data_IF_830044457916
#
_entry.id   IF_830044457916
#
_cell.length_a   1.000
_cell.length_b   1.000
_cell.length_c   1.000
_cell.angle_alpha   90.00
_cell.angle_beta   90.00
_cell.angle_gamma   90.00
#
_symmetry.space_group_name_H-M   'P 1'
#
loop_
_entity.id
_entity.type
_entity.pdbx_description
1 polymer ?
#
# COMPACT_ATOMS: atom_id res chain seq x y z
N UNK A 1 9.20 -7.79 23.80
CA UNK A 1 10.22 -6.48 24.10
C UNK A 1 8.75 -5.67 23.23
N UNK A 2 8.07 -4.83 23.51
CA UNK A 2 6.96 -4.07 22.85
C UNK A 2 7.34 -2.51 22.05
N UNK A 3 6.73 -1.92 21.14
CA UNK A 3 7.38 -0.72 20.91
C UNK A 3 6.26 -0.32 19.50
N UNK A 4 6.48 0.83 18.89
CA UNK A 4 5.90 1.07 17.81
C UNK A 4 6.60 1.25 16.66
N UNK A 5 6.59 0.57 15.74
CA UNK A 5 7.08 0.52 14.41
C UNK A 5 8.61 -0.28 14.94
N UNK A 6 8.73 -1.09 15.93
CA UNK A 6 9.87 -1.74 16.37
C UNK A 6 10.40 -2.21 15.52
N UNK A 7 10.30 -3.36 14.64
CA UNK A 7 10.59 -3.93 13.68
C UNK A 7 11.51 -3.45 12.40
N UNK A 8 10.83 -1.98 12.08
CA UNK A 8 11.26 -1.48 10.99
C UNK A 8 12.17 -0.32 11.38
N UNK A 9 12.68 -0.19 12.66
CA UNK A 9 13.42 1.06 13.36
C UNK A 9 14.17 0.94 14.15
N UNK A 10 13.54 0.59 15.38
CA UNK A 10 14.49 0.17 16.76
C UNK A 10 15.36 -1.26 16.10
N UNK A 11 14.91 -2.09 16.08
CA UNK A 11 15.46 -3.50 15.91
C UNK A 11 16.51 -3.35 14.65
N UNK A 12 16.46 -2.53 13.99
CA UNK A 12 17.71 -2.76 13.04
C UNK A 12 18.72 -1.80 13.71
N UNK A 13 18.19 -0.56 14.55
CA UNK A 13 19.31 -0.21 15.09
C UNK A 13 20.10 -0.60 15.90
N UNK A 14 19.46 -1.44 16.79
CA UNK A 14 19.76 -2.01 17.67
C UNK A 14 20.28 -3.27 17.48
N UNK A 15 20.28 -3.92 15.81
CA UNK A 15 21.51 -4.79 15.29
C UNK A 15 22.96 -4.35 14.93
N UNK A 16 22.72 -2.75 14.49
CA UNK A 16 24.22 -2.21 14.00
C UNK A 16 24.79 -1.61 15.35
N UNK A 17 23.88 -0.90 16.19
CA UNK A 17 25.43 -1.07 17.70
C UNK A 17 25.48 -2.14 18.16
N UNK A 18 24.61 -3.54 18.06
CA UNK A 18 25.37 -4.57 18.40
C UNK A 18 26.97 -5.01 18.04
N UNK A 19 26.36 -5.26 16.56
CA UNK A 19 27.33 -5.10 15.90
C UNK A 19 28.62 -4.31 16.23
N UNK A 20 28.63 -3.55 15.65
CA UNK A 20 29.85 -2.41 16.33
C UNK A 20 30.35 -2.40 17.57
N UNK A 21 29.49 -2.93 18.50
CA UNK A 21 30.28 -3.47 19.31
C UNK A 21 31.30 -4.78 19.20
N UNK A 22 30.94 -5.71 18.28
CA UNK A 22 31.66 -6.84 18.05
C UNK A 22 30.76 -8.13 18.88
N UNK A 23 29.21 -7.54 19.32
CA UNK A 23 27.87 -8.14 19.74
C UNK A 23 27.15 -8.74 19.01
N UNK A 24 26.83 -9.70 19.28
CA UNK A 24 25.53 -9.90 18.03
C UNK A 24 23.74 -9.62 19.05
N UNK A 25 22.61 -9.51 17.99
CA UNK A 25 21.65 -9.06 19.12
C UNK A 25 21.26 -10.59 20.07
N UNK A 26 20.75 -10.45 21.17
CA UNK A 26 20.48 -11.84 22.06
C UNK A 26 19.06 -12.05 21.35
N UNK A 27 18.25 -12.95 20.96
CA UNK A 27 17.05 -13.54 20.83
C UNK A 27 15.98 -12.96 21.51
N UNK A 28 14.71 -12.30 20.87
CA UNK A 28 13.82 -11.11 21.59
C UNK A 28 12.85 -11.45 20.56
N UNK A 29 11.89 -10.91 21.30
CA UNK A 29 10.39 -11.59 20.40
C UNK A 29 10.12 -9.90 20.76
N UNK A 30 9.50 -9.19 19.47
CA UNK A 30 9.31 -8.01 19.16
C UNK A 30 7.65 -7.93 19.38
N UNK A 31 7.23 -7.69 19.37
CA UNK A 31 5.85 -7.14 19.38
C UNK A 31 5.59 -5.04 18.73
N UNK A 32 5.30 -5.50 17.62
CA UNK A 32 4.71 -4.21 17.18
C UNK A 32 3.63 -3.65 16.84
N UNK A 33 3.48 -2.47 17.86
CA UNK A 33 1.81 -2.00 18.04
C UNK A 33 1.53 -1.23 16.72
N UNK A 34 2.14 -1.03 15.96
CA UNK A 34 2.19 -0.29 14.96
C UNK A 34 1.18 -1.34 13.55
N UNK A 35 1.86 -2.48 13.48
CA UNK A 35 0.80 -3.48 12.61
C UNK A 35 -0.08 -3.31 13.25
N UNK A 36 -0.85 -3.76 14.31
CA UNK A 36 -2.11 -3.81 15.10
C UNK A 36 -3.14 -2.46 14.92
N UNK A 37 -2.25 -1.56 15.05
CA UNK A 37 -3.02 -0.36 15.13
C UNK A 37 -3.76 -0.13 13.68
N UNK A 38 -2.61 -0.61 12.38
CA UNK A 38 -3.23 0.05 11.36
C UNK A 38 -4.02 -1.42 10.71
N UNK A 39 -4.00 -2.23 11.30
CA UNK A 39 -5.09 -3.40 11.11
C UNK A 39 -6.69 -3.42 11.61
N UNK A 40 -6.58 -2.77 12.67
CA UNK A 40 -7.68 -2.50 13.69
C UNK A 40 -8.36 -0.60 13.43
N UNK A 41 -8.14 -0.37 13.41
CA UNK A 41 -8.04 1.65 12.58
C UNK A 41 -7.99 1.21 11.20
N UNK A 42 -9.40 1.62 10.89
CA UNK A 42 -9.08 1.04 9.29
C UNK A 42 -9.00 2.90 8.72
N UNK A 43 -8.18 3.42 8.05
CA UNK A 43 -8.22 4.58 7.71
C UNK A 43 -7.43 5.65 8.71
N UNK A 44 -7.33 6.83 8.46
CA UNK A 44 -6.64 7.84 8.84
C UNK A 44 -4.90 7.64 9.14
N UNK A 45 -4.57 8.33 9.55
CA UNK A 45 -2.73 8.28 9.98
C UNK A 45 -3.11 7.80 11.31
N UNK A 46 -1.99 6.59 10.94
CA UNK A 46 -1.10 5.83 12.35
C UNK A 46 0.17 6.09 13.08
N UNK A 47 -0.26 7.33 13.32
CA UNK A 47 0.87 8.10 14.36
C UNK A 47 0.32 7.78 15.64
N UNK A 48 1.80 7.72 16.41
CA UNK A 48 0.89 7.13 18.14
C UNK A 48 0.26 7.58 18.46
N UNK A 49 0.66 9.57 18.61
CA UNK A 49 -0.38 10.20 19.11
C UNK A 49 -1.98 10.58 18.86
N UNK A 50 -2.09 10.25 17.47
CA UNK A 50 -3.40 9.79 16.67
C UNK A 50 -4.00 9.00 16.96
N UNK A 51 -3.32 7.65 17.66
CA UNK A 51 -3.90 6.22 17.66
C UNK A 51 -4.49 6.47 19.49
N UNK A 52 -3.03 6.95 20.20
CA UNK A 52 -3.53 7.57 21.61
C UNK A 52 -5.01 8.29 21.68
N UNK A 53 -5.13 8.85 20.76
CA UNK A 53 -6.53 10.28 20.66
C UNK A 53 -7.79 9.15 20.42
N UNK A 54 -7.75 8.25 19.10
CA UNK A 54 -8.49 7.42 18.80
C UNK A 54 -8.99 6.76 19.94
N UNK A 55 -8.14 5.90 20.88
CA UNK A 55 -8.49 4.92 22.00
C UNK A 55 -8.90 6.01 23.17
N UNK A 56 -8.94 6.75 23.19
CA UNK A 56 -9.16 7.66 24.65
C UNK A 56 -8.00 8.25 25.25
N UNK A 57 -6.75 7.78 24.97
CA UNK A 57 -5.45 7.80 25.88
C UNK A 57 -5.26 8.97 25.80
N UNK A 58 -4.56 9.60 27.20
CA UNK A 58 -3.90 10.83 27.32
C UNK A 58 -2.19 10.11 27.35
N UNK A 59 -1.75 10.61 26.37
CA UNK A 59 -0.01 10.93 26.34
C UNK A 59 0.81 12.06 27.33
N UNK A 60 1.25 11.67 28.10
CA UNK A 60 2.54 12.51 28.80
C UNK A 60 3.23 12.83 28.19
N UNK A 61 3.67 14.02 28.43
CA UNK A 61 5.01 14.98 27.51
C UNK A 61 6.00 15.28 28.28
N UNK A 62 6.51 14.22 29.46
CA UNK A 62 7.77 13.96 30.16
C UNK A 62 8.45 12.96 29.71
N UNK A 63 8.97 13.23 29.32
CA UNK A 63 10.90 12.47 28.78
C UNK A 63 10.46 11.19 27.38
N UNK A 64 10.43 12.25 26.23
CA UNK A 64 9.82 11.06 24.68
C UNK A 64 9.83 9.98 24.36
N UNK A 65 11.00 9.26 25.20
CA UNK A 65 11.44 7.92 24.54
C UNK A 65 10.53 7.13 25.32
N UNK A 66 10.73 7.39 26.96
CA UNK A 66 10.17 7.17 28.17
C UNK A 66 8.47 6.94 27.94
N UNK A 67 8.25 7.99 27.94
CA UNK A 67 6.60 8.22 27.30
C UNK A 67 5.87 7.63 25.63
N UNK A 68 6.73 7.52 24.70
CA UNK A 68 6.44 6.78 23.37
C UNK A 68 6.29 4.98 24.43
N UNK A 69 7.13 5.09 25.04
CA UNK A 69 7.15 3.48 25.11
C UNK A 69 5.99 3.35 26.08
N UNK A 70 5.68 4.04 26.95
CA UNK A 70 4.68 3.61 28.20
C UNK A 70 3.38 4.09 26.53
N UNK A 71 2.85 5.22 26.11
CA UNK A 71 2.02 4.73 25.07
C UNK A 71 1.35 3.54 24.27
N UNK A 72 3.22 2.79 23.61
CA UNK A 72 2.78 1.75 22.93
C UNK A 72 2.15 0.57 23.75
N UNK A 73 2.89 0.30 25.14
CA UNK A 73 2.27 -0.51 26.15
C UNK A 73 0.51 -0.34 26.42
N UNK A 74 0.21 0.71 26.26
CA UNK A 74 -1.46 1.20 26.69
C UNK A 74 -1.87 1.07 25.66
N UNK A 75 -1.74 1.34 24.43
CA UNK A 75 -2.31 1.25 23.16
C UNK A 75 -2.31 -0.30 23.16
N UNK A 76 -1.34 -0.91 23.37
CA UNK A 76 -1.47 -2.82 23.25
C UNK A 76 -2.68 -2.95 23.74
N UNK A 77 -2.23 -2.56 24.95
CA UNK A 77 -3.29 -3.23 26.78
C UNK A 77 -4.54 -2.62 25.76
N UNK A 78 -5.25 -1.09 25.39
CA UNK A 78 -6.51 -0.67 25.05
C UNK A 78 -6.84 -1.93 23.48
N UNK A 79 -5.92 -2.33 23.08
CA UNK A 79 -6.43 -3.19 21.71
C UNK A 79 -7.02 -4.59 22.04
N UNK A 80 -6.17 -4.94 23.48
CA UNK A 80 -5.87 -5.98 24.00
C UNK A 80 -7.73 -7.21 23.69
N UNK A 81 -8.23 -6.67 24.03
CA UNK A 81 -9.58 -7.40 23.55
C UNK A 81 -9.61 -7.70 21.76
N UNK A 82 -9.23 -7.33 21.56
CA UNK A 82 -9.40 -7.84 19.63
C UNK A 82 -8.20 -9.04 19.27
N UNK A 83 -6.98 -8.83 20.47
CA UNK A 83 -5.82 -9.53 20.70
C UNK A 83 -5.79 -11.03 20.80
N UNK A 84 -5.31 -12.01 20.36
CA UNK A 84 -4.50 -13.44 21.18
C UNK A 84 -3.76 -13.20 22.28
N UNK A 85 -4.54 -13.54 23.85
CA UNK A 85 -3.62 -13.46 24.72
C UNK A 85 -2.46 -14.81 24.50
N UNK A 86 -2.50 -15.32 24.09
CA UNK A 86 -0.98 -16.05 23.67
C UNK A 86 0.11 -15.73 22.81
N UNK A 87 1.52 -15.28 23.07
CA UNK A 87 2.21 -14.54 23.02
C UNK A 87 2.23 -15.26 21.80
N UNK A 88 2.64 -16.84 21.47
CA UNK A 88 2.86 -17.41 20.28
C UNK A 88 1.92 -16.82 18.92
N UNK A 89 0.79 -16.97 19.46
CA UNK A 89 -0.41 -16.68 18.73
C UNK A 89 -0.67 -15.26 18.09
N UNK A 90 -0.19 -14.19 18.76
CA UNK A 90 0.12 -13.26 18.68
C UNK A 90 1.22 -12.42 18.11
N UNK A 91 2.42 -12.92 18.15
CA UNK A 91 3.36 -13.23 17.20
C UNK A 91 3.49 -13.69 15.29
N UNK A 92 2.36 -14.55 15.33
CA UNK A 92 1.81 -15.60 14.48
C UNK A 92 0.83 -13.90 13.82
N UNK A 93 0.07 -14.02 14.21
CA UNK A 93 -0.96 -12.86 13.61
C UNK A 93 -0.05 -11.71 13.15
N UNK A 94 1.02 -10.66 13.97
CA UNK A 94 1.79 -9.68 13.70
C UNK A 94 2.39 -10.10 12.00
N UNK A 95 3.18 -11.61 12.17
CA UNK A 95 3.69 -12.02 10.78
C UNK A 95 2.60 -11.60 9.65
N UNK A 96 1.61 -12.35 9.78
CA UNK A 96 0.47 -12.43 8.53
C UNK A 96 0.22 -10.86 8.23
N UNK A 97 -0.34 -10.23 9.05
CA UNK A 97 -0.84 -8.86 9.54
C UNK A 97 -0.04 -7.85 7.88
N UNK A 98 1.67 -8.39 9.01
CA UNK A 98 2.62 -7.34 8.36
C UNK A 98 3.04 -7.50 6.68
N UNK A 99 2.69 -8.85 6.69
CA UNK A 99 3.28 -9.23 5.40
C UNK A 99 1.85 -9.27 4.20
N UNK A 100 0.35 -9.13 4.90
CA UNK A 100 -0.80 -8.85 4.21
C UNK A 100 -0.39 -7.06 4.10
N UNK A 101 -0.18 -6.26 4.73
CA UNK A 101 0.09 -4.83 4.67
C UNK A 101 1.45 -4.36 3.74
N UNK A 102 2.43 -5.24 3.85
CA UNK A 102 3.73 -5.11 2.87
C UNK A 102 3.50 -5.35 1.57
N UNK A 103 2.79 -6.65 1.01
CA UNK A 103 2.12 -6.67 -0.20
C UNK A 103 0.97 -5.76 -0.84
N UNK A 104 -0.03 -5.59 0.14
CA UNK A 104 -0.83 -4.25 -0.18
C UNK A 104 0.07 -2.96 -0.09
N UNK A 105 0.72 -2.54 0.39
CA UNK A 105 1.59 -1.43 0.28
C UNK A 105 2.78 -1.70 -1.12
N UNK A 106 2.81 -2.78 -1.33
CA UNK A 106 3.55 -2.97 -2.70
C UNK A 106 2.55 -2.42 -3.97
N UNK A 107 1.16 -3.31 -4.08
CA UNK A 107 0.39 -3.19 -4.92
C UNK A 107 0.39 -1.21 -5.24
N UNK A 108 0.06 -0.46 -3.88
CA UNK A 108 -0.01 0.67 -4.20
C UNK A 108 1.13 1.41 -5.25
N UNK A 109 2.34 0.79 -4.53
CA UNK A 109 3.59 1.78 -5.00
C UNK A 109 3.46 1.15 -6.44
N UNK A 110 3.48 0.11 -6.97
CA UNK A 110 3.41 -0.47 -8.50
C UNK A 110 2.42 -0.16 -9.50
N UNK A 111 0.79 0.23 -8.84
CA UNK A 111 -0.05 1.54 -9.42
C UNK A 111 0.35 3.30 -9.50
N UNK A 112 1.50 3.60 -8.26
CA UNK A 112 1.67 4.66 -8.98
C UNK A 112 2.54 5.08 -9.98
N UNK A 113 3.43 3.73 -9.77
CA UNK A 113 4.95 3.79 -10.71
C UNK A 113 4.16 3.08 -11.70
N UNK A 114 2.94 3.79 -12.31
CA UNK A 114 3.21 3.84 -14.31
C UNK A 114 3.86 3.47 -15.03
N UNK A 115 4.35 2.87 -15.90
CA UNK A 115 5.77 2.19 -16.52
C UNK A 115 6.40 3.20 -16.75
N UNK A 116 7.74 3.29 -16.27
CA UNK A 116 8.77 4.58 -16.42
C UNK A 116 9.66 4.07 -17.29
N UNK A 117 8.93 3.12 -18.35
CA UNK A 117 9.66 3.01 -19.91
C UNK A 117 10.06 4.03 -20.87
N UNK A 118 8.96 5.18 -20.24
CA UNK A 118 8.24 5.72 -21.48
C UNK A 118 8.52 7.68 -20.66
N UNK A 119 9.45 7.87 -19.67
CA UNK A 119 9.82 9.33 -19.09
C UNK A 119 11.32 9.43 -19.72
N UNK A 120 11.29 9.44 -20.92
CA UNK A 120 12.11 10.45 -22.04
C UNK A 120 11.43 11.40 -22.75
N UNK A 121 11.35 12.46 -22.32
CA UNK A 121 11.77 13.85 -22.64
C UNK A 121 10.46 13.84 -23.33
N UNK A 122 9.04 14.49 -22.82
CA UNK A 122 8.11 15.19 -23.12
C UNK A 122 7.46 16.21 -22.34
N UNK A 123 7.91 17.55 -23.21
CA UNK A 123 7.43 18.44 -22.29
C UNK A 123 5.71 18.42 -22.34
N UNK A 124 5.33 19.35 -21.45
CA UNK A 124 4.29 19.59 -20.95
C UNK A 124 2.96 20.27 -22.27
N UNK A 125 2.29 19.51 -22.74
CA UNK A 125 1.68 19.32 -23.70
C UNK A 125 1.66 18.29 -24.67
N UNK A 126 1.06 17.32 -24.50
CA UNK A 126 0.35 15.80 -25.89
C UNK A 126 -0.48 14.88 -24.83
N UNK A 127 -2.04 15.45 -25.53
CA UNK A 127 -2.99 14.58 -25.57
C UNK A 127 -2.55 13.59 -26.26
N UNK A 128 -3.02 12.47 -26.12
CA UNK A 128 -2.26 11.18 -27.15
C UNK A 128 -3.24 11.56 -28.12
N UNK A 129 -2.95 11.15 -29.47
CA UNK A 129 -3.60 11.20 -30.50
C UNK A 129 -3.98 9.98 -31.11
N UNK A 130 -5.21 9.52 -31.52
CA UNK A 130 -5.65 8.34 -32.22
C UNK A 130 -4.89 8.80 -33.49
N UNK A 131 -4.98 7.28 -34.47
CA UNK A 131 -4.45 7.19 -35.31
C UNK A 131 -5.19 8.06 -37.01
N UNK A 132 -6.40 8.57 -36.06
CA UNK A 132 -7.38 9.50 -36.93
C UNK A 132 -7.02 11.16 -36.18
N UNK A 133 -6.04 11.22 -35.71
CA UNK A 133 -5.65 12.65 -35.11
C UNK A 133 -6.18 13.49 -34.32
N UNK A 134 -7.54 12.45 -33.80
CA UNK A 134 -8.11 12.83 -32.43
C UNK A 134 -7.76 12.62 -30.92
N UNK A 135 -7.71 13.76 -30.00
CA UNK A 135 -7.45 13.86 -28.74
C UNK A 135 -8.03 12.41 -27.98
N UNK A 136 -7.07 12.01 -27.95
CA UNK A 136 -7.74 10.54 -27.09
C UNK A 136 -6.98 10.71 -25.43
N UNK A 137 -8.43 10.52 -24.64
CA UNK A 137 -8.52 10.61 -23.38
C UNK A 137 -7.47 9.51 -22.85
N UNK A 138 -6.08 9.59 -22.06
CA UNK A 138 -5.90 8.05 -21.53
C UNK A 138 -6.61 7.10 -20.82
N UNK A 139 -6.06 5.91 -21.48
CA UNK A 139 -7.05 4.61 -19.94
C UNK A 139 -7.97 4.89 -19.04
N UNK A 140 -7.49 5.46 -18.38
CA UNK A 140 -8.29 6.29 -16.82
C UNK A 140 -9.43 6.75 -17.15
N UNK A 141 -9.41 7.41 -18.48
CA UNK A 141 -10.89 8.19 -18.83
C UNK A 141 -11.80 7.17 -18.98
N UNK A 142 -11.53 6.31 -19.82
CA UNK A 142 -11.97 5.31 -20.94
C UNK A 142 -12.79 4.42 -19.82
N UNK A 143 -12.42 3.79 -18.36
CA UNK A 143 -12.89 2.84 -17.79
C UNK A 143 -12.95 2.92 -16.38
N UNK A 144 -12.97 3.87 -15.76
CA UNK A 144 -12.91 4.33 -14.59
C UNK A 144 -11.78 3.73 -13.45
N UNK A 145 -12.34 3.01 -12.60
CA UNK A 145 -11.36 2.42 -11.63
C UNK A 145 -11.23 1.02 -11.24
N UNK A 146 -11.54 0.05 -12.65
CA UNK A 146 -11.52 -1.27 -12.63
C UNK A 146 -10.91 -1.70 -13.82
N UNK A 147 -9.63 -2.09 -13.70
CA UNK A 147 -8.98 -2.46 -14.63
C UNK A 147 -8.31 -4.14 -14.94
N UNK A 148 -9.68 -4.68 -15.36
CA UNK A 148 -9.13 -6.09 -15.71
C UNK A 148 -8.37 -6.02 -16.95
N UNK A 149 -7.40 -6.24 -17.31
CA UNK A 149 -6.18 -6.51 -18.53
C UNK A 149 -7.06 -7.66 -19.51
N UNK A 150 -7.71 -8.54 -19.11
CA UNK A 150 -8.34 -9.37 -20.52
C UNK A 150 -9.80 -9.05 -21.11
N UNK A 151 -10.10 -8.26 -20.30
CA UNK A 151 -11.75 -7.55 -20.56
C UNK A 151 -10.82 -6.16 -21.31
N UNK A 152 -9.70 -5.56 -21.47
CA UNK A 152 -9.51 -4.42 -22.43
C UNK A 152 -9.48 -5.24 -23.93
N UNK A 153 -8.80 -6.38 -23.81
CA UNK A 153 -8.36 -6.73 -24.66
C UNK A 153 -9.36 -7.73 -25.69
N UNK A 154 -10.33 -7.93 -25.06
CA UNK A 154 -11.97 -8.30 -25.61
C UNK A 154 -12.66 -7.32 -26.19
N UNK A 155 -12.61 -6.25 -25.38
CA UNK A 155 -13.57 -5.12 -25.82
C UNK A 155 -12.81 -4.46 -27.43
N UNK A 156 -11.71 -4.30 -27.07
CA UNK A 156 -11.15 -3.69 -28.43
C UNK A 156 -10.91 -4.59 -29.36
N UNK A 157 -10.73 -6.16 -29.40
CA UNK A 157 -11.05 -7.24 -30.44
C UNK A 157 -12.37 -7.00 -30.82
N UNK A 158 -13.53 -7.14 -30.30
CA UNK A 158 -14.68 -6.87 -30.36
C UNK A 158 -15.40 -5.73 -31.27
N UNK A 159 -15.06 -4.61 -31.09
CA UNK A 159 -15.04 -3.45 -31.60
C UNK A 159 -14.79 -3.61 -33.02
N UNK A 160 -12.95 -3.84 -33.09
CA UNK A 160 -12.76 -4.17 -34.33
C UNK A 160 -13.04 -5.18 -35.34
N UNK A 161 -13.98 -5.94 -35.06
CA UNK A 161 -14.17 -6.97 -35.60
C UNK A 161 -15.76 -6.48 -35.99
N UNK A 162 -16.47 -5.24 -35.22
CA UNK A 162 -18.11 -5.23 -35.45
C UNK A 162 -17.59 -3.80 -37.00
N UNK A 163 -16.73 -3.54 -36.89
CA UNK A 163 -16.43 -2.51 -37.67
C UNK A 163 -16.04 -3.03 -39.06
N UNK A 164 -14.93 -4.50 -39.30
CA UNK A 164 -14.94 -4.76 -40.27
C UNK A 164 -15.98 -5.56 -41.55
N UNK A 165 -17.06 -5.66 -40.71
CA UNK A 165 -18.31 -6.58 -41.20
C UNK A 165 -19.04 -5.35 -42.11
N UNK A 166 -19.08 -4.26 -41.77
CA UNK A 166 -20.06 -2.97 -42.32
C UNK A 166 -19.56 -2.56 -43.62
N UNK A 167 -17.75 -2.82 -43.74
CA UNK A 167 -17.11 -2.43 -45.32
C UNK A 167 -17.09 -2.94 -46.39
N UNK A 168 -18.04 -4.42 -46.01
CA UNK A 168 -17.85 -5.27 -47.62
C UNK A 168 -19.22 -5.40 -47.76
N UNK A 169 -20.19 -4.12 -47.96
CA UNK A 169 -21.26 -4.44 -48.43
C UNK A 169 -21.47 -3.22 -49.20
N UNK A 170 -21.00 -1.75 -49.60
CA UNK A 170 -21.27 -1.05 -50.43
C UNK A 170 -20.07 -0.14 -51.16
N UNK A 171 -20.20 -0.98 -52.80
CA UNK A 171 -19.51 -1.48 -53.48
C UNK A 171 -19.82 -2.02 -54.59
N UNK A 172 -21.07 -1.59 -55.55
CA UNK A 172 -21.18 -1.99 -57.16
C UNK A 172 -22.31 -1.23 -56.95
N UNK A 173 -22.11 0.42 -57.49
CA UNK A 173 -21.42 1.15 -58.68
C UNK A 173 -22.84 1.21 -59.70
N UNK A 174 -23.30 2.50 -59.44
CA UNK A 174 -23.94 2.65 -60.94
C UNK A 174 -22.82 3.31 -62.07
N UNK A 175 -22.99 2.55 -63.56
CA UNK A 175 -23.27 3.53 -64.58
C UNK A 175 -23.71 3.15 -65.63
#
# INVERSE_FOLDING_TARGET
IVGYNILDFDLPLLEAEFKRVGLSLPKCYPVDVLIFARELQRGGRHNLSEMMKNYGLVMETAHRAGADADASVRLLMAMASDLPRDLVDLLRLQTQWRDSQRARKATWRQRSDGPALLRQEVGASAGFIDEQGRVSLGPKYLYGNETDPLRSFLITYCDATSHATVEERGGAEDE
#
